data_IF_061331049385
#
_entry.id   IF_061331049385
#
_cell.length_a   1.000
_cell.length_b   1.000
_cell.length_c   1.000
_cell.angle_alpha   90.00
_cell.angle_beta   90.00
_cell.angle_gamma   90.00
#
_symmetry.space_group_name_H-M   'P 1'
#
loop_
_entity.id
_entity.type
_entity.pdbx_description
1 polymer ?
#
# COMPACT_ATOMS: atom_id res chain seq x y z
N UNK A 1 40.80 15.41 -8.36
CA UNK A 1 39.80 15.63 -7.22
C UNK A 1 38.95 13.82 -7.77
N UNK A 2 39.25 12.98 -6.71
CA UNK A 2 38.75 11.40 -6.22
C UNK A 2 36.92 11.61 -6.58
N UNK A 3 36.40 11.11 -7.33
CA UNK A 3 35.18 10.93 -7.03
C UNK A 3 34.96 9.63 -6.11
N UNK A 4 34.75 10.12 -5.08
CA UNK A 4 33.76 9.43 -3.78
C UNK A 4 33.11 8.29 -4.54
N UNK A 5 33.06 6.93 -4.61
CA UNK A 5 31.92 6.33 -5.12
C UNK A 5 31.58 6.03 -4.04
N UNK A 6 30.36 6.53 -3.96
CA UNK A 6 29.04 5.77 -2.78
C UNK A 6 28.82 4.54 -3.27
N UNK A 7 29.17 3.92 -2.23
CA UNK A 7 28.74 2.38 -2.11
C UNK A 7 27.26 2.22 -2.56
N UNK A 8 27.29 1.57 -3.44
CA UNK A 8 25.46 1.49 -3.90
C UNK A 8 25.05 0.88 -2.17
N UNK A 9 24.01 1.61 -1.65
CA UNK A 9 23.11 1.20 -0.67
C UNK A 9 22.32 -0.20 -1.45
N UNK A 10 22.69 -1.92 -0.91
CA UNK A 10 22.30 -2.46 -1.25
C UNK A 10 20.83 -3.05 -0.10
N UNK A 11 19.89 -3.18 -0.29
CA UNK A 11 18.93 -4.36 0.85
C UNK A 11 19.31 -5.46 0.64
N UNK A 12 19.28 -5.59 1.96
CA UNK A 12 19.62 -6.83 2.80
C UNK A 12 18.73 -8.20 1.89
N UNK A 13 17.33 -7.67 2.36
CA UNK A 13 16.36 -8.80 2.44
C UNK A 13 16.19 -9.00 0.77
N UNK A 14 16.14 -10.42 0.85
CA UNK A 14 15.70 -11.03 -0.58
C UNK A 14 14.41 -10.68 -0.99
N UNK A 15 13.14 -10.58 -0.35
CA UNK A 15 11.83 -10.24 -0.68
C UNK A 15 11.36 -8.88 0.15
N UNK A 16 9.90 -8.80 -0.52
CA UNK A 16 9.67 -7.53 0.08
C UNK A 16 8.42 -7.73 0.77
N UNK A 17 8.24 -8.48 1.79
CA UNK A 17 6.98 -9.39 2.52
C UNK A 17 6.27 -8.35 3.15
N UNK A 18 6.86 -7.01 4.18
CA UNK A 18 6.34 -6.41 5.29
C UNK A 18 7.56 -5.21 5.06
N UNK A 19 6.50 -3.83 5.72
CA UNK A 19 7.14 -3.08 5.78
C UNK A 19 8.13 -3.09 7.73
N UNK A 20 7.71 -4.10 8.38
CA UNK A 20 8.79 -4.26 9.50
C UNK A 20 9.98 -5.03 9.24
N UNK A 21 10.21 -5.42 8.27
CA UNK A 21 11.02 -6.57 7.74
C UNK A 21 12.44 -5.07 7.10
N UNK A 22 11.87 -4.05 7.27
CA UNK A 22 12.84 -2.83 6.36
C UNK A 22 13.25 -1.81 7.20
N UNK A 23 14.67 -1.61 7.23
CA UNK A 23 15.29 -0.77 7.68
C UNK A 23 14.37 0.83 7.18
N UNK A 24 14.75 2.18 7.80
CA UNK A 24 14.89 3.59 7.43
C UNK A 24 15.31 3.35 6.22
N UNK A 25 16.67 2.93 6.13
CA UNK A 25 17.75 3.21 5.09
C UNK A 25 17.16 2.54 4.15
N UNK A 26 16.59 1.48 4.15
CA UNK A 26 15.74 0.58 2.93
C UNK A 26 14.47 1.48 2.66
N UNK A 27 14.04 1.51 3.46
CA UNK A 27 12.83 2.54 2.66
C UNK A 27 13.03 3.94 2.04
N UNK A 28 13.80 4.77 2.57
CA UNK A 28 14.87 5.71 1.69
C UNK A 28 15.20 5.62 0.31
N UNK A 29 15.52 4.15 0.51
CA UNK A 29 16.57 3.43 -0.51
C UNK A 29 15.47 3.52 -1.95
N UNK A 30 14.36 2.80 -0.94
CA UNK A 30 13.20 2.76 -2.36
C UNK A 30 12.41 3.87 -2.98
N UNK A 31 12.24 4.82 -1.97
CA UNK A 31 11.77 6.29 -2.22
C UNK A 31 12.01 7.02 -3.60
N UNK A 32 13.52 6.94 -2.62
CA UNK A 32 14.69 7.77 -3.76
C UNK A 32 14.53 7.16 -4.91
N UNK A 33 14.42 5.88 -5.32
CA UNK A 33 14.81 5.25 -6.48
C UNK A 33 13.34 5.49 -7.25
N UNK A 34 12.08 5.23 -6.69
CA UNK A 34 10.92 5.70 -7.09
C UNK A 34 10.79 6.86 -7.88
N UNK A 35 11.23 8.28 -6.77
CA UNK A 35 10.88 9.29 -7.38
C UNK A 35 12.28 9.13 -9.23
N UNK A 36 12.81 8.45 -9.45
CA UNK A 36 13.86 8.57 -10.70
C UNK A 36 12.40 8.10 -11.51
N UNK A 37 11.41 7.24 -11.66
CA UNK A 37 10.24 6.98 -12.25
C UNK A 37 9.16 7.77 -12.56
N UNK A 38 9.23 8.70 -11.78
CA UNK A 38 7.65 9.79 -11.53
C UNK A 38 7.63 10.66 -12.98
N UNK A 39 8.93 11.30 -13.32
CA UNK A 39 8.99 11.92 -14.44
C UNK A 39 9.28 10.94 -16.13
N UNK A 40 9.82 9.55 -16.09
CA UNK A 40 9.57 8.34 -16.91
C UNK A 40 8.19 8.21 -17.29
N UNK A 41 7.27 8.06 -16.15
CA UNK A 41 5.54 7.67 -16.22
C UNK A 41 4.87 8.42 -16.78
N UNK A 42 5.53 10.32 -17.40
CA UNK A 42 4.78 11.17 -17.67
C UNK A 42 5.46 11.36 -19.55
N UNK A 43 6.77 10.77 -19.42
CA UNK A 43 7.14 10.93 -20.69
C UNK A 43 6.32 10.22 -21.92
N UNK A 44 7.41 10.71 -23.45
CA UNK A 44 6.70 9.84 -24.25
C UNK A 44 6.87 8.57 -24.52
N UNK A 45 8.20 8.35 -24.03
CA UNK A 45 8.85 7.09 -24.25
C UNK A 45 8.76 6.27 -22.54
N UNK A 46 8.31 5.76 -21.89
CA UNK A 46 7.81 4.87 -21.12
C UNK A 46 8.82 3.82 -20.11
N UNK A 47 9.31 3.28 -21.36
CA UNK A 47 10.22 2.25 -21.71
C UNK A 47 11.53 1.76 -21.37
N UNK A 48 11.89 1.13 -20.45
CA UNK A 48 13.41 0.62 -20.27
C UNK A 48 13.45 -0.41 -20.45
N UNK A 49 14.79 -1.29 -20.18
CA UNK A 49 15.66 -2.64 -20.70
C UNK A 49 15.93 -2.96 -19.26
N UNK A 50 15.75 -2.83 -17.92
CA UNK A 50 16.05 -3.08 -17.20
C UNK A 50 15.96 -3.95 -16.46
N UNK A 51 15.01 -4.65 -16.77
CA UNK A 51 14.62 -6.14 -16.26
C UNK A 51 14.07 -6.90 -17.96
N UNK A 52 15.25 -6.49 -19.10
CA UNK A 52 15.40 -7.05 -20.04
C UNK A 52 15.81 -8.83 -19.57
N UNK A 53 15.06 -9.50 -20.25
CA UNK A 53 15.32 -10.84 -20.19
C UNK A 53 14.39 -11.74 -18.26
N UNK A 54 14.39 -10.75 -17.75
CA UNK A 54 13.34 -10.89 -16.22
C UNK A 54 12.46 -11.21 -16.59
N UNK A 55 11.89 -12.49 -15.93
CA UNK A 55 10.48 -13.57 -15.94
C UNK A 55 9.74 -12.22 -14.75
N UNK A 56 8.42 -11.64 -15.16
CA UNK A 56 7.61 -11.16 -13.55
C UNK A 56 6.23 -11.99 -13.48
N UNK A 57 6.02 -12.94 -12.66
CA UNK A 57 4.82 -13.26 -12.75
C UNK A 57 3.66 -12.76 -11.75
N UNK A 58 3.11 -12.32 -11.80
CA UNK A 58 1.73 -11.52 -11.21
C UNK A 58 0.54 -12.18 -10.83
N UNK A 59 0.80 -13.34 -9.45
CA UNK A 59 -0.03 -14.16 -8.86
C UNK A 59 -1.28 -13.85 -7.52
N UNK A 60 -2.30 -13.70 -8.02
CA UNK A 60 -3.55 -12.76 -7.69
C UNK A 60 -4.85 -13.36 -7.04
N UNK A 61 -4.62 -13.88 -5.77
CA UNK A 61 -5.86 -15.45 -5.04
C UNK A 61 -6.82 -14.32 -4.77
N UNK A 62 -6.87 -12.87 -5.02
CA UNK A 62 -7.65 -11.63 -4.23
C UNK A 62 -8.09 -11.16 -5.48
N UNK A 63 -9.16 -10.79 -6.41
CA UNK A 63 -9.66 -9.76 -7.10
C UNK A 63 -8.97 -8.17 -6.84
N UNK A 64 -8.32 -7.80 -7.46
CA UNK A 64 -7.34 -6.42 -7.23
C UNK A 64 -6.71 -5.63 -8.69
N UNK A 65 -7.94 -4.98 -9.65
CA UNK A 65 -7.57 -4.15 -10.71
C UNK A 65 -6.31 -3.38 -10.69
N UNK A 66 -6.49 -2.53 -10.11
CA UNK A 66 -5.53 -1.09 -9.42
C UNK A 66 -4.08 -2.32 -9.26
N UNK A 67 -3.92 -2.88 -7.96
CA UNK A 67 -2.90 -3.48 -8.15
C UNK A 67 -2.17 -4.15 -9.05
N UNK A 68 -2.91 -5.04 -9.40
CA UNK A 68 -2.71 -5.96 -10.75
C UNK A 68 -2.31 -5.06 -11.84
N UNK A 69 -2.92 -4.45 -12.35
CA UNK A 69 -2.77 -3.22 -13.17
C UNK A 69 -1.43 -2.44 -12.99
N UNK A 70 -1.19 -2.17 -12.35
CA UNK A 70 0.04 -1.50 -11.49
C UNK A 70 1.34 -2.08 -11.58
N UNK A 71 1.39 -3.44 -10.99
CA UNK A 71 2.56 -4.06 -11.26
C UNK A 71 2.56 -4.73 -12.82
N UNK A 72 1.77 -5.13 -13.67
CA UNK A 72 1.99 -5.39 -14.87
C UNK A 72 2.23 -3.94 -15.71
N UNK A 73 1.79 -2.96 -15.69
CA UNK A 73 2.27 -1.79 -16.33
C UNK A 73 4.21 -1.71 -15.15
N UNK A 74 4.22 -1.89 -14.49
CA UNK A 74 5.52 -1.26 -13.76
C UNK A 74 6.61 -2.35 -14.50
N UNK A 75 6.60 -3.39 -14.40
CA UNK A 75 7.20 -4.58 -14.79
C UNK A 75 7.32 -4.41 -16.91
N UNK A 76 6.67 -4.36 -17.30
CA UNK A 76 5.87 -4.21 -18.62
C UNK A 76 6.65 -3.03 -19.34
N UNK A 77 7.25 -1.62 -18.24
CA UNK A 77 7.93 -0.52 -18.37
C UNK A 77 9.56 -0.77 -17.84
N UNK A 78 9.48 -1.51 -17.09
CA UNK A 78 11.27 -1.91 -17.05
C UNK A 78 11.73 -3.17 -18.06
N UNK A 79 10.76 -3.03 -18.64
CA UNK A 79 11.19 -4.20 -19.75
C UNK A 79 11.10 -5.64 -19.46
N UNK A 80 10.57 -6.07 -18.26
CA UNK A 80 10.30 -7.32 -17.84
C UNK A 80 9.40 -7.97 -18.88
N UNK A 81 9.44 -9.71 -18.74
CA UNK A 81 8.18 -10.72 -19.79
C UNK A 81 7.07 -10.70 -18.53
N UNK A 82 5.97 -10.12 -18.42
CA UNK A 82 5.40 -10.14 -17.12
C UNK A 82 4.41 -10.92 -17.83
N UNK A 83 4.09 -12.02 -16.89
CA UNK A 83 2.91 -12.78 -17.14
C UNK A 83 1.67 -12.78 -15.51
N UNK A 84 0.31 -12.34 -15.99
CA UNK A 84 -0.52 -12.12 -14.78
C UNK A 84 -1.44 -13.04 -14.72
N UNK A 85 -1.52 -13.99 -13.64
CA UNK A 85 -2.46 -15.13 -13.43
C UNK A 85 -3.58 -14.68 -12.45
N UNK A 86 -4.42 -14.66 -12.81
CA UNK A 86 -5.78 -14.84 -11.49
C UNK A 86 -6.51 -16.25 -11.36
N UNK A 87 -6.09 -16.67 -10.49
CA UNK A 87 -5.95 -18.06 -9.93
C UNK A 87 -7.53 -17.96 -9.22
N UNK A 88 -8.53 -17.44 -8.99
CA UNK A 88 -9.80 -17.59 -8.65
C UNK A 88 -10.30 -18.24 -9.57
N UNK A 89 -10.23 -18.13 -10.87
CA UNK A 89 -11.23 -18.80 -11.40
C UNK A 89 -10.48 -20.59 -12.23
N UNK A 90 -9.33 -20.67 -11.62
CA UNK A 90 -8.38 -21.83 -12.13
C UNK A 90 -8.36 -23.44 -11.63
N UNK A 91 -7.16 -22.86 -10.55
CA UNK A 91 -6.48 -24.23 -10.14
C UNK A 91 -6.96 -24.44 -8.60
N UNK A 92 -7.38 -23.11 -8.03
CA UNK A 92 -8.08 -23.68 -6.66
C UNK A 92 -9.35 -24.26 -7.11
N UNK A 93 -10.45 -24.49 -7.93
CA UNK A 93 -11.50 -24.95 -8.81
C UNK A 93 -10.80 -26.55 -8.62
N UNK A 94 -9.70 -26.63 -8.54
CA UNK A 94 -9.27 -28.05 -8.90
C UNK A 94 -8.73 -28.70 -7.39
N UNK A 95 -8.54 -28.15 -6.68
CA UNK A 95 -8.09 -28.62 -5.24
C UNK A 95 -6.55 -28.37 -4.90
N UNK A 96 -6.01 -27.75 -5.80
CA UNK A 96 -4.58 -27.26 -5.84
C UNK A 96 -4.16 -26.11 -4.40
N UNK A 97 -3.29 -26.77 -3.97
CA UNK A 97 -3.34 -25.69 -2.87
C UNK A 97 -2.17 -24.77 -3.25
N UNK A 98 -1.69 -23.51 -2.32
CA UNK A 98 -1.07 -22.61 -2.58
C UNK A 98 0.30 -23.05 -3.04
N UNK A 99 0.85 -23.89 -2.08
CA UNK A 99 2.37 -25.06 -2.02
C UNK A 99 2.66 -25.45 -3.33
N UNK A 100 1.24 -26.28 -3.99
CA UNK A 100 1.42 -26.58 -5.15
C UNK A 100 1.33 -25.61 -6.67
N UNK A 101 0.65 -25.09 -5.72
CA UNK A 101 0.99 -23.53 -7.03
C UNK A 101 2.42 -23.24 -7.20
N UNK A 102 2.97 -22.57 -6.13
CA UNK A 102 4.43 -22.32 -5.99
C UNK A 102 5.59 -22.87 -6.34
N UNK A 103 5.29 -24.44 -6.20
CA UNK A 103 6.44 -25.33 -6.65
C UNK A 103 6.20 -25.23 -8.01
N UNK A 104 4.64 -25.40 -9.21
CA UNK A 104 5.02 -25.30 -10.12
C UNK A 104 5.51 -24.03 -10.77
N UNK A 105 5.27 -22.67 -10.23
CA UNK A 105 5.89 -21.77 -10.84
C UNK A 105 7.01 -21.53 -10.55
N UNK A 106 7.73 -21.95 -9.31
CA UNK A 106 9.16 -21.91 -9.12
C UNK A 106 9.94 -22.86 -10.13
N UNK A 107 9.44 -24.22 -10.93
CA UNK A 107 9.73 -24.40 -11.35
C UNK A 107 9.58 -24.35 -13.19
N UNK A 108 9.53 -23.21 -12.99
CA UNK A 108 9.46 -22.16 -14.73
C UNK A 108 10.39 -21.48 -14.50
N UNK A 109 11.41 -21.68 -13.23
CA UNK A 109 12.37 -20.30 -12.97
C UNK A 109 12.12 -18.74 -13.34
N UNK A 110 10.68 -18.22 -12.84
CA UNK A 110 11.03 -17.20 -12.69
C UNK A 110 11.58 -16.38 -11.65
N UNK A 111 11.39 -14.74 -12.40
CA UNK A 111 13.21 -13.93 -11.57
C UNK A 111 12.40 -13.27 -10.31
N UNK A 112 11.18 -13.12 -10.38
CA UNK A 112 10.40 -12.67 -9.23
C UNK A 112 8.92 -12.87 -9.52
N UNK A 113 8.28 -12.97 -8.14
CA UNK A 113 6.87 -13.90 -8.15
C UNK A 113 6.22 -11.97 -7.05
N UNK A 114 5.04 -11.74 -7.50
CA UNK A 114 4.29 -10.84 -7.08
C UNK A 114 2.86 -11.18 -6.73
N UNK A 115 2.96 -11.53 -5.32
CA UNK A 115 1.88 -12.13 -4.43
C UNK A 115 0.81 -11.40 -3.80
N UNK A 116 -0.60 -11.76 -4.14
CA UNK A 116 -1.81 -11.32 -3.33
C UNK A 116 -2.68 -12.16 -2.97
N UNK A 117 -3.03 -12.19 -0.98
CA UNK A 117 -3.60 -13.27 -1.11
C UNK A 117 -4.42 -12.66 -0.22
N UNK A 118 -5.60 -13.54 0.06
CA UNK A 118 -7.09 -13.24 1.15
C UNK A 118 -6.16 -13.81 2.89
N UNK A 119 -5.68 -14.29 3.02
CA UNK A 119 -5.09 -15.54 4.13
C UNK A 119 -3.49 -14.74 4.33
N UNK A 120 -3.90 -14.46 5.66
CA UNK A 120 -2.42 -13.31 6.29
C UNK A 120 -1.13 -14.31 6.45
N UNK A 121 -0.22 -14.48 5.47
CA UNK A 121 1.10 -15.18 6.11
C UNK A 121 1.42 -16.09 4.67
N UNK A 122 0.59 -16.23 3.96
CA UNK A 122 0.95 -16.51 2.71
C UNK A 122 1.84 -16.26 1.85
N UNK A 123 2.04 -15.33 2.05
CA UNK A 123 3.12 -14.30 1.14
C UNK A 123 4.80 -15.04 1.64
N UNK A 124 4.42 -15.25 2.93
CA UNK A 124 5.70 -15.34 3.77
C UNK A 124 6.10 -17.21 3.64
N UNK A 125 4.81 -17.92 3.62
CA UNK A 125 4.53 -19.03 3.58
C UNK A 125 5.47 -19.83 1.57
N UNK A 126 4.85 -18.54 0.93
CA UNK A 126 5.37 -18.98 -0.56
C UNK A 126 6.63 -18.49 -0.64
N UNK A 127 7.41 -17.68 0.31
CA UNK A 127 8.96 -17.04 -0.19
C UNK A 127 9.85 -18.04 0.67
N UNK A 128 9.27 -19.03 1.47
CA UNK A 128 9.48 -20.23 1.69
C UNK A 128 10.10 -21.15 0.86
N UNK A 129 9.29 -21.32 -0.50
CA UNK A 129 8.64 -22.10 -1.29
C UNK A 129 9.25 -22.26 -3.04
N UNK A 130 10.13 -20.66 -2.95
CA UNK A 130 10.28 -20.29 -4.09
C UNK A 130 11.74 -19.98 -4.15
N UNK A 131 12.59 -20.08 -5.10
CA UNK A 131 14.49 -19.42 -5.34
C UNK A 131 13.99 -18.07 -6.02
N UNK A 132 13.02 -17.89 -6.30
CA UNK A 132 13.06 -16.47 -6.56
C UNK A 132 13.00 -15.16 -5.75
N UNK A 133 12.75 -14.14 -6.18
CA UNK A 133 12.55 -12.40 -4.75
C UNK A 133 10.74 -12.73 -5.05
N UNK A 134 10.38 -12.27 -3.97
CA UNK A 134 8.81 -12.24 -3.45
C UNK A 134 8.34 -10.93 -3.08
N UNK A 135 7.40 -10.29 -3.90
CA UNK A 135 6.91 -9.03 -3.69
C UNK A 135 5.43 -9.01 -2.90
N UNK A 136 4.81 -8.80 -1.90
CA UNK A 136 4.00 -8.77 -1.33
C UNK A 136 2.61 -7.19 -1.96
N UNK A 137 1.73 -7.90 -2.52
CA UNK A 137 0.70 -7.14 -3.24
C UNK A 137 -0.53 -7.36 -2.21
N UNK A 138 -0.16 -7.79 -1.23
CA UNK A 138 -1.55 -7.78 -0.15
C UNK A 138 -1.68 -8.72 0.50
N UNK A 139 -1.99 -9.23 2.09
CA UNK A 139 -1.29 -10.09 2.40
C UNK A 139 -2.54 -9.90 3.63
N UNK A 140 -3.90 -10.79 3.52
CA UNK A 140 -4.95 -11.44 4.23
C UNK A 140 -5.18 -9.90 4.96
N UNK A 141 -5.57 -9.43 6.15
CA UNK A 141 -4.97 -8.12 6.67
C UNK A 141 -3.83 -7.64 7.74
N UNK A 142 -2.99 -8.77 7.27
CA UNK A 142 -1.45 -8.37 7.59
C UNK A 142 -0.65 -7.16 7.10
N UNK A 143 -0.34 -6.79 5.88
CA UNK A 143 0.23 -5.89 5.19
C UNK A 143 0.08 -5.37 3.41
N UNK A 144 0.09 -5.02 3.36
CA UNK A 144 0.48 -4.15 1.88
C UNK A 144 1.78 -3.75 1.63
N UNK A 145 2.70 -3.75 2.03
CA UNK A 145 4.00 -3.08 2.18
C UNK A 145 4.12 -1.80 0.90
N UNK A 146 3.93 -1.99 -0.62
CA UNK A 146 3.49 -1.34 -1.73
C UNK A 146 2.78 -0.28 -1.35
N UNK A 147 1.97 -0.54 -0.74
CA UNK A 147 0.45 0.65 -0.28
C UNK A 147 0.97 1.67 0.00
N UNK A 148 1.45 1.47 1.42
CA UNK A 148 2.48 2.45 3.21
C UNK A 148 3.10 2.93 1.81
N UNK A 149 4.10 2.54 0.99
CA UNK A 149 5.40 3.14 0.45
C UNK A 149 5.11 4.19 -0.30
N UNK A 150 3.91 4.18 -1.26
CA UNK A 150 3.20 5.04 -2.46
C UNK A 150 2.76 5.82 -1.53
N UNK A 151 1.89 5.69 -0.33
CA UNK A 151 1.29 6.72 0.49
C UNK A 151 2.39 7.61 1.08
N UNK A 152 3.57 6.91 1.52
CA UNK A 152 4.14 7.96 2.07
C UNK A 152 5.35 8.82 1.08
N UNK A 153 5.52 8.05 -0.38
CA UNK A 153 5.89 8.91 -1.79
C UNK A 153 5.24 10.16 -1.80
N UNK A 154 3.82 9.93 -1.87
CA UNK A 154 2.54 10.93 -2.14
C UNK A 154 2.90 12.15 -1.14
N UNK A 155 2.70 11.61 0.54
CA UNK A 155 3.24 12.25 1.47
C UNK A 155 4.28 13.22 0.77
N UNK A 156 5.38 12.88 1.01
CA UNK A 156 6.59 13.24 0.64
C UNK A 156 6.85 14.22 -0.60
N UNK A 157 6.22 14.09 -1.79
CA UNK A 157 5.82 14.77 -2.75
C UNK A 157 5.11 15.97 -2.80
N UNK A 158 4.23 16.00 -1.51
CA UNK A 158 3.17 17.30 -1.28
C UNK A 158 3.65 17.78 -0.02
N UNK A 159 4.41 17.77 1.07
CA UNK A 159 4.53 18.13 2.30
C UNK A 159 5.71 18.08 2.42
N UNK A 160 6.92 17.59 1.63
CA UNK A 160 8.50 17.74 1.34
C UNK A 160 8.83 16.63 2.32
N UNK A 161 8.37 15.73 3.68
CA UNK A 161 8.70 15.20 4.99
C UNK A 161 7.71 14.67 5.64
N UNK A 162 8.06 13.70 6.26
CA UNK A 162 6.90 12.95 6.70
C UNK A 162 7.48 13.43 8.55
N UNK A 163 8.61 13.57 8.53
CA UNK A 163 8.73 13.57 10.14
C UNK A 163 8.31 14.99 10.68
N UNK A 164 7.50 14.88 11.92
CA UNK A 164 6.49 15.62 12.52
C UNK A 164 5.51 16.06 11.84
N UNK A 165 4.91 15.42 10.55
CA UNK A 165 3.54 15.60 10.59
C UNK A 165 2.34 14.84 11.26
N UNK A 166 1.09 15.25 11.39
CA UNK A 166 0.53 15.04 12.55
C UNK A 166 -0.82 14.01 11.49
N UNK A 167 -1.19 12.84 11.07
CA UNK A 167 -1.61 11.89 10.16
C UNK A 167 -2.68 10.85 10.98
N UNK A 168 -4.19 11.45 10.51
CA UNK A 168 -5.42 11.00 10.66
C UNK A 168 -5.51 9.62 10.01
N UNK A 169 -6.15 8.05 10.24
CA UNK A 169 -5.71 7.14 9.54
C UNK A 169 -7.26 6.85 10.18
N UNK A 170 -8.44 7.03 9.30
CA UNK A 170 -9.26 6.94 9.68
C UNK A 170 -10.51 6.17 8.90
N UNK A 171 -11.49 4.90 9.71
CA UNK A 171 -12.45 4.00 9.23
C UNK A 171 -12.21 2.41 9.67
N UNK A 172 -12.33 1.73 8.91
CA UNK A 172 -11.95 0.14 9.42
C UNK A 172 -10.62 -0.28 9.57
N UNK A 173 -10.33 0.14 11.10
CA UNK A 173 -8.69 -0.37 10.87
C UNK A 173 -8.54 -1.78 11.05
N UNK A 174 -9.42 -2.67 11.93
CA UNK A 174 -9.11 -3.91 12.76
C UNK A 174 -9.08 -4.75 11.17
N UNK A 175 -9.52 -4.88 10.03
CA UNK A 175 -9.48 -5.35 8.66
C UNK A 175 -8.83 -4.94 7.85
N UNK A 176 -7.84 -3.63 7.99
CA UNK A 176 -7.10 -2.79 7.12
C UNK A 176 -5.92 -3.17 6.99
N UNK A 177 -5.54 -4.22 6.14
CA UNK A 177 -3.91 -4.31 6.05
C UNK A 177 -3.00 -3.00 5.56
N UNK A 178 -3.90 -1.58 4.93
CA UNK A 178 -2.93 -0.60 4.70
C UNK A 178 -2.86 0.20 6.09
N UNK A 179 -3.92 -0.02 6.67
CA UNK A 179 -3.78 1.00 7.72
C UNK A 179 -2.29 -0.02 8.46
N UNK A 180 -2.30 -0.99 8.86
CA UNK A 180 -1.47 -1.84 9.75
C UNK A 180 0.15 -0.76 8.76
N UNK A 181 0.16 -1.17 7.67
CA UNK A 181 1.86 -1.56 7.06
C UNK A 181 2.10 0.53 7.07
N UNK A 182 0.56 1.14 6.82
CA UNK A 182 0.98 2.53 6.72
C UNK A 182 1.18 2.49 8.21
N UNK A 183 0.51 2.84 9.60
CA UNK A 183 1.32 2.45 11.18
C UNK A 183 2.51 2.13 11.21
N UNK A 184 3.15 1.28 10.65
CA UNK A 184 4.62 1.28 11.14
C UNK A 184 5.45 1.77 9.69
N UNK A 185 5.09 2.19 9.03
CA UNK A 185 5.86 3.16 8.29
C UNK A 185 5.48 4.55 8.61
N UNK A 186 4.85 5.18 8.70
CA UNK A 186 4.78 6.37 9.32
C UNK A 186 4.79 6.94 10.43
N UNK A 187 4.98 6.17 11.92
CA UNK A 187 5.81 6.10 12.97
C UNK A 187 6.88 5.26 13.07
N UNK A 188 7.49 4.89 11.91
CA UNK A 188 8.97 4.55 11.87
C UNK A 188 9.26 5.92 11.58
N UNK A 189 9.09 6.53 10.00
CA UNK A 189 9.82 7.97 9.56
C UNK A 189 9.48 9.19 10.41
N UNK A 190 8.76 9.03 11.46
CA UNK A 190 8.61 9.78 12.52
C UNK A 190 7.15 10.93 12.67
N UNK A 191 6.41 10.43 12.46
CA UNK A 191 5.03 10.63 12.19
C UNK A 191 3.96 10.90 13.61
N UNK A 192 3.45 11.84 14.16
CA UNK A 192 2.17 11.31 14.85
C UNK A 192 1.26 11.22 14.32
N UNK A 193 1.00 9.65 14.35
CA UNK A 193 -0.43 8.75 14.09
C UNK A 193 -1.70 8.76 15.12
N UNK A 194 -2.74 9.72 14.22
CA UNK A 194 -3.73 9.32 15.10
C UNK A 194 -4.64 8.38 14.65
N UNK A 195 -5.44 7.27 15.17
CA UNK A 195 -6.28 6.13 14.75
C UNK A 195 -7.42 6.76 14.97
N UNK A 196 -8.50 7.12 14.15
CA UNK A 196 -10.07 6.98 14.37
C UNK A 196 -10.85 5.83 13.56
N UNK A 197 -11.59 5.09 14.93
CA UNK A 197 -12.33 4.94 14.09
C UNK A 197 -13.32 4.19 15.34
N UNK A 198 -14.44 3.72 14.75
CA UNK A 198 -15.58 2.80 15.88
C UNK A 198 -14.87 1.96 16.88
N UNK A 199 -15.36 1.59 17.85
CA UNK A 199 -14.59 1.19 18.99
C UNK A 199 -14.53 -0.24 18.70
N UNK A 200 -15.67 -1.46 17.73
CA UNK A 200 -15.97 -2.13 17.43
C UNK A 200 -15.15 -2.62 15.98
N UNK A 201 -14.51 -1.43 15.67
CA UNK A 201 -12.98 -1.65 14.40
C UNK A 201 -11.66 -1.17 14.31
N UNK A 202 -11.99 -0.96 15.92
CA UNK A 202 -10.52 -0.60 16.61
C UNK A 202 -9.77 -2.00 16.86
N UNK A 203 -8.72 -1.87 16.94
CA UNK A 203 -7.83 -3.16 17.34
C UNK A 203 -7.56 -2.66 18.94
N UNK A 204 -7.54 -4.28 19.85
CA UNK A 204 -7.15 -4.06 20.96
C UNK A 204 -5.81 -3.63 20.95
N UNK A 205 -5.44 -2.91 21.75
CA UNK A 205 -3.71 -2.61 22.09
C UNK A 205 -2.77 -1.70 20.87
N UNK A 206 -3.72 -0.94 20.09
CA UNK A 206 -3.11 -0.27 18.98
C UNK A 206 -1.97 0.93 19.51
N UNK A 207 -2.43 1.48 20.47
CA UNK A 207 -1.64 2.14 21.30
C UNK A 207 0.16 1.61 21.27
N UNK A 208 0.24 0.33 21.51
CA UNK A 208 1.64 -0.39 21.40
C UNK A 208 2.29 -0.29 20.03
N UNK A 209 1.48 0.00 19.06
CA UNK A 209 2.55 0.93 17.69
C UNK A 209 2.69 2.06 17.63
N UNK A 210 2.54 3.12 18.79
CA UNK A 210 3.12 4.61 19.34
C UNK A 210 2.57 4.91 18.24
N UNK A 211 0.78 5.10 18.34
CA UNK A 211 -0.09 5.53 18.02
C UNK A 211 -1.32 6.28 18.81
N UNK A 212 -1.86 7.18 18.51
CA UNK A 212 -3.17 7.97 19.64
C UNK A 212 -4.21 7.47 18.81
N UNK A 213 -4.84 6.77 19.95
CA UNK A 213 -6.62 6.99 19.58
C UNK A 213 -7.67 7.13 19.78
N UNK A 214 -8.78 7.16 18.99
CA UNK A 214 -9.62 8.12 18.92
C UNK A 214 -11.02 7.61 18.42
N UNK A 215 -11.82 7.39 18.70
CA UNK A 215 -13.15 7.13 18.78
C UNK A 215 -14.26 8.03 18.47
N UNK A 216 -13.53 9.50 18.11
CA UNK A 216 -14.07 10.84 18.00
C UNK A 216 -13.42 11.17 17.12
N UNK A 217 -14.38 11.75 15.73
CA UNK A 217 -13.45 12.16 14.16
C UNK A 217 -12.79 13.63 14.91
N UNK A 218 -13.40 14.73 15.69
CA UNK A 218 -13.44 15.68 16.27
C UNK A 218 -12.06 15.85 16.55
N UNK A 219 -12.22 15.37 18.03
CA UNK A 219 -10.97 15.14 18.35
C UNK A 219 -9.93 14.12 17.90
N UNK A 220 -10.17 13.24 16.92
CA UNK A 220 -8.54 12.98 16.48
C UNK A 220 -8.11 13.03 14.85
N UNK A 221 -8.76 14.39 14.37
CA UNK A 221 -8.23 15.12 13.31
C UNK A 221 -7.53 16.18 13.64
N UNK A 222 -7.95 16.62 14.78
CA UNK A 222 -7.32 18.40 15.31
C UNK A 222 -5.89 18.46 15.16
N UNK A 223 -5.93 19.13 13.86
CA UNK A 223 -4.80 19.74 13.56
C UNK A 223 -3.54 18.99 13.08
N UNK A 224 -4.67 17.81 12.05
CA UNK A 224 -4.17 16.85 11.74
C UNK A 224 -3.49 17.53 9.92
N UNK A 225 -2.27 17.33 9.74
CA UNK A 225 -1.55 18.07 7.86
C UNK A 225 -2.36 16.66 7.36
N UNK A 226 -2.54 15.61 7.49
CA UNK A 226 -3.09 14.58 6.77
C UNK A 226 -4.06 13.81 7.15
N UNK A 227 -5.42 13.49 6.63
CA UNK A 227 -6.59 12.73 6.44
C UNK A 227 -6.23 11.41 5.51
N UNK A 228 -6.09 10.00 6.04
CA UNK A 228 -5.95 8.83 5.35
C UNK A 228 -7.75 8.48 5.43
N UNK A 229 -8.58 8.32 4.77
CA UNK A 229 -9.96 7.55 4.65
C UNK A 229 -9.36 6.16 3.89
N UNK A 230 -9.90 5.36 4.80
CA UNK A 230 -10.26 3.60 5.01
C UNK A 230 -11.85 3.23 4.12
N UNK A 231 -11.21 2.84 3.09
CA UNK A 231 -12.69 1.84 2.87
C UNK A 231 -13.15 1.20 3.57
N UNK A 232 -14.63 0.86 4.04
CA UNK A 232 -15.40 0.11 4.77
C UNK A 232 -15.40 -1.47 3.81
N UNK A 233 -15.02 -2.01 5.00
CA UNK A 233 -14.45 -3.56 4.20
C UNK A 233 -15.75 -4.70 4.80
N UNK A 234 -16.62 -4.68 4.32
CA UNK A 234 -18.55 -5.03 4.29
C UNK A 234 -17.83 -6.82 3.54
N UNK A 235 -17.04 -6.88 2.58
CA UNK A 235 -17.32 -8.39 2.56
C UNK A 235 -16.06 -9.24 3.54
N UNK A 236 -15.30 -8.32 4.69
CA UNK A 236 -14.55 -9.27 5.36
C UNK A 236 -15.98 -9.14 7.21
N UNK A 237 -16.67 -8.68 6.80
CA UNK A 237 -17.22 -8.79 8.44
C UNK A 237 -18.09 -10.02 8.17
N UNK A 238 -17.76 -10.99 8.99
CA UNK A 238 -18.72 -12.12 9.38
C UNK A 238 -20.02 -11.92 10.58
N UNK A 239 -20.22 -10.49 11.08
CA UNK A 239 -21.29 -10.12 11.83
C UNK A 239 -21.57 -8.74 11.50
N UNK A 240 -22.62 -8.13 12.01
CA UNK A 240 -22.90 -6.57 12.01
C UNK A 240 -22.46 -6.21 13.15
N UNK A 241 -21.32 -5.89 12.37
CA UNK A 241 -20.29 -4.41 13.18
C UNK A 241 -20.77 -3.56 13.03
N UNK A 242 -21.57 -2.69 12.18
CA UNK A 242 -22.61 -1.38 11.75
C UNK A 242 -23.54 -1.70 11.81
N UNK A 243 -24.43 -0.72 12.79
CA UNK A 243 -25.67 -0.65 12.32
C UNK A 243 -26.31 -0.22 11.04
N UNK A 244 -25.57 0.68 10.20
CA UNK A 244 -25.99 1.38 8.80
C UNK A 244 -24.75 1.85 8.37
N UNK A 245 -24.42 1.57 6.97
CA UNK A 245 -23.64 2.66 6.09
C UNK A 245 -24.29 4.13 6.49
N UNK A 246 -25.25 4.47 6.44
CA UNK A 246 -25.79 5.80 7.05
C UNK A 246 -25.35 6.29 8.44
N UNK A 247 -25.47 5.78 9.23
CA UNK A 247 -25.20 6.13 10.90
C UNK A 247 -22.90 6.05 10.63
N UNK A 248 -22.93 4.74 10.41
CA UNK A 248 -21.02 5.19 9.92
C UNK A 248 -20.79 6.73 9.14
N UNK A 249 -21.25 7.07 8.02
CA UNK A 249 -21.26 8.15 7.57
C UNK A 249 -21.67 9.13 8.25
N UNK A 250 -22.40 9.48 9.26
CA UNK A 250 -22.65 10.10 9.77
C UNK A 250 -21.35 10.56 11.35
N UNK A 251 -21.64 9.48 11.83
CA UNK A 251 -20.09 9.35 12.76
C UNK A 251 -18.79 9.66 12.26
N UNK A 252 -18.60 9.11 11.31
CA UNK A 252 -16.66 8.15 10.63
C UNK A 252 -16.64 8.83 8.97
N UNK A 253 -17.89 9.15 8.53
CA UNK A 253 -17.68 9.47 6.97
C UNK A 253 -16.81 11.19 6.99
N UNK A 254 -15.66 11.52 6.35
CA UNK A 254 -15.45 12.42 5.87
C UNK A 254 -16.25 13.37 5.30
N UNK A 255 -16.66 14.09 5.90
CA UNK A 255 -17.69 15.53 5.21
C UNK A 255 -16.60 16.74 5.44
N UNK A 256 -17.25 17.85 4.03
CA UNK A 256 -16.60 19.52 4.43
C UNK A 256 -17.00 19.99 5.96
N UNK A 257 -17.59 19.62 6.81
CA UNK A 257 -17.72 20.18 8.10
C UNK A 257 -16.62 19.63 9.20
N UNK A 258 -16.31 18.22 8.69
CA UNK A 258 -15.36 17.80 9.80
C UNK A 258 -14.01 17.56 9.13
N UNK A 259 -13.80 17.81 8.14
CA UNK A 259 -12.35 18.31 7.30
C UNK A 259 -12.63 19.64 8.30
N UNK A 260 -12.62 20.53 8.19
CA UNK A 260 -12.35 21.67 9.13
C UNK A 260 -11.86 21.56 10.67
N UNK A 261 -11.76 20.46 11.04
CA UNK A 261 -11.26 19.83 12.68
C UNK A 261 -9.91 20.05 12.17
N UNK A 262 -9.03 19.63 10.93
CA UNK A 262 -8.16 19.26 10.42
C UNK A 262 -7.47 20.77 10.03
N UNK A 263 -6.12 20.77 9.95
CA UNK A 263 -5.67 22.15 9.41
C UNK A 263 -5.96 22.35 7.94
N UNK A 264 -6.26 23.27 7.73
CA UNK A 264 -6.47 24.48 6.11
C UNK A 264 -6.20 23.74 5.05
N UNK A 265 -4.59 23.81 5.28
CA UNK A 265 -4.10 22.51 3.85
C UNK A 265 -4.22 21.34 4.10
N UNK A 266 -5.15 20.67 5.05
CA UNK A 266 -4.98 19.32 5.01
C UNK A 266 -5.02 18.73 4.39
N UNK A 267 -4.10 17.41 3.74
CA UNK A 267 -4.38 16.32 2.50
C UNK A 267 -5.85 15.44 2.61
N UNK A 268 -6.06 15.00 1.60
CA UNK A 268 -7.02 14.18 2.04
C UNK A 268 -6.34 12.79 1.14
N UNK A 269 -6.27 11.60 1.39
CA UNK A 269 -5.83 10.29 1.11
C UNK A 269 -6.71 9.34 1.34
N UNK A 270 -6.78 8.73 0.28
CA UNK A 270 -7.31 7.12 0.27
C UNK A 270 -6.72 6.01 -0.47
N UNK A 271 -6.26 4.50 -0.13
CA UNK A 271 -5.92 3.89 -0.78
C UNK A 271 -6.76 2.57 -2.16
N UNK A 272 -8.10 3.66 -1.76
CA UNK A 272 -8.85 3.02 -3.08
C UNK A 272 -9.53 1.74 -2.83
N UNK A 273 -10.39 0.86 -3.56
CA UNK A 273 -11.71 1.97 -4.14
C UNK A 273 -12.30 2.38 -3.22
N UNK A 274 -13.18 3.51 -3.31
CA UNK A 274 -13.69 3.95 -1.90
C UNK A 274 -14.78 3.98 -2.67
N UNK A 275 -16.05 4.00 -0.93
CA UNK A 275 -17.37 3.75 -0.96
C UNK A 275 -18.31 5.64 -1.13
N UNK A 276 -18.32 6.10 -2.16
CA UNK A 276 -18.37 7.90 -2.32
C UNK A 276 -19.98 7.75 -1.67
N UNK A 277 -20.20 8.59 -0.72
CA UNK A 277 -20.93 9.28 0.39
C UNK A 277 -21.43 7.48 1.83
N UNK A 278 -20.39 6.98 1.77
CA UNK A 278 -19.91 6.26 2.75
C UNK A 278 -18.59 6.64 3.69
N UNK A 279 -17.42 6.13 3.54
CA UNK A 279 -16.47 6.56 3.89
C UNK A 279 -15.79 7.97 3.82
N UNK A 280 -16.21 8.66 2.52
CA UNK A 280 -15.98 9.76 1.91
C UNK A 280 -16.72 10.57 1.20
N UNK A 281 -17.17 11.92 1.94
CA UNK A 281 -18.07 12.74 0.52
C UNK A 281 -17.38 12.83 -1.00
N UNK A 282 -18.29 12.58 -1.73
CA UNK A 282 -17.75 12.84 -3.61
C UNK A 282 -17.49 13.77 -3.39
N UNK A 283 -17.49 15.55 -3.06
CA UNK A 283 -16.93 16.69 -3.60
C UNK A 283 -15.43 16.34 -2.86
N UNK A 284 -15.50 16.03 -1.96
CA UNK A 284 -14.12 16.03 -1.13
C UNK A 284 -13.65 14.71 -1.73
N UNK A 285 -13.54 13.83 -2.27
CA UNK A 285 -12.55 12.65 -3.19
C UNK A 285 -12.59 13.57 -4.29
N UNK A 286 -12.96 13.97 -4.48
CA UNK A 286 -12.39 15.06 -6.40
C UNK A 286 -12.06 16.20 -5.82
N UNK A 287 -12.00 17.01 -4.92
CA UNK A 287 -10.97 18.37 -4.32
C UNK A 287 -9.83 18.16 -5.08
N UNK A 288 -9.52 19.08 -6.16
CA UNK A 288 -8.21 19.01 -7.02
C UNK A 288 -7.12 19.86 -6.07
N UNK A 289 -7.56 20.84 -4.93
CA UNK A 289 -6.80 21.13 -3.60
C UNK A 289 -6.31 20.85 -2.97
N UNK A 290 -7.23 19.90 -2.19
CA UNK A 290 -6.83 18.61 -0.76
C UNK A 290 -6.42 17.32 -1.34
N UNK A 291 -7.49 16.40 -2.03
CA UNK A 291 -7.18 15.32 -2.57
C UNK A 291 -6.45 14.61 -3.31
N UNK A 292 -5.24 14.04 -2.79
CA UNK A 292 -4.02 13.24 -3.51
C UNK A 292 -4.31 12.01 -3.72
N UNK A 293 -5.39 11.46 -3.92
CA UNK A 293 -6.17 10.26 -4.10
C UNK A 293 -5.62 9.83 -5.90
N UNK A 294 -5.57 10.78 -6.58
CA UNK A 294 -4.99 10.45 -8.17
C UNK A 294 -3.54 10.28 -8.16
N UNK A 295 -3.19 11.47 -7.59
CA UNK A 295 -1.80 11.28 -7.16
C UNK A 295 -1.23 9.65 -6.45
N UNK A 296 -1.58 9.30 -5.67
CA UNK A 296 -1.13 7.87 -5.19
C UNK A 296 -1.34 6.77 -6.41
N UNK A 297 -2.03 6.54 -7.05
CA UNK A 297 -2.25 5.95 -7.82
C UNK A 297 -1.18 5.92 -9.04
N UNK A 298 -1.03 7.45 -9.33
CA UNK A 298 0.00 8.16 -10.68
C UNK A 298 1.59 7.40 -9.57
N UNK A 299 1.77 7.67 -8.42
CA UNK A 299 2.96 7.51 -7.95
C UNK A 299 3.15 5.75 -7.40
N UNK A 300 2.11 4.99 -7.47
CA UNK A 300 2.09 3.76 -7.01
C UNK A 300 2.85 3.22 -8.48
N UNK A 301 2.88 3.47 -9.57
CA UNK A 301 3.22 2.31 -10.61
C UNK A 301 4.74 3.23 -10.60
N UNK A 302 5.13 4.11 -10.09
CA UNK A 302 7.00 4.70 -9.47
C UNK A 302 7.47 3.77 -8.66
N UNK A 303 6.20 3.51 -7.50
CA UNK A 303 6.78 2.48 -6.70
C UNK A 303 7.30 1.40 -6.89
N UNK A 304 6.07 0.68 -7.39
CA UNK A 304 6.38 -0.09 -8.19
C UNK A 304 6.99 -0.68 -8.98
N UNK A 305 8.20 0.30 -9.45
CA UNK A 305 8.85 0.15 -10.78
C UNK A 305 10.24 -0.22 -9.80
N UNK A 306 9.98 0.83 -9.09
CA UNK A 306 11.58 0.73 -8.03
C UNK A 306 11.29 -0.48 -7.23
N UNK A 307 10.33 -1.33 -6.10
CA UNK A 307 10.92 -2.37 -5.69
C UNK A 307 10.88 -3.42 -6.83
N UNK A 308 10.25 -3.31 -7.97
CA UNK A 308 11.07 -4.60 -9.39
C UNK A 308 12.03 -4.71 -9.66
N UNK A 309 12.61 -3.32 -9.68
CA UNK A 309 14.13 -2.85 -10.15
C UNK A 309 15.33 -3.73 -8.71
N UNK A 310 14.57 -3.32 -7.62
CA UNK A 310 15.53 -3.51 -6.57
C UNK A 310 15.12 -5.21 -6.45
N UNK A 311 14.53 -5.44 -6.18
CA UNK A 311 14.15 -7.18 -5.36
C UNK A 311 14.03 -8.17 -6.96
N UNK A 312 14.62 -7.88 -7.67
CA UNK A 312 14.17 -8.45 -9.42
C UNK A 312 15.59 -8.76 -9.81
N UNK A 313 16.49 -8.59 -9.23
CA UNK A 313 17.97 -8.66 -9.21
C UNK A 313 19.00 -9.51 -8.76
#
# INVERSE_FOLDING_TARGET
MAIKSHKAVKISQKHLLGIQDLSISDINFILNEAKQFINLNKSKNKKLDTLRGKTQINLFFEPSTRTQSSFELAGKRLGADVMSMNIVNSAIKKGETLIDTAMTLNAMHPDLIVIRHQDSGACNLLSQKVDCSVINAGDGRREHPTQALLDALTIIEKKEKIQGLKIAICGDILHSRVARSNIYLLTMLGAEVNIISPTNLMPEDIEKFGVNKFSDMKKGLKDCDIVMMLRLQNERMTSSFLSSNREYYEYYGLTPDKLTYAKDDALIMHPGPMNRGIEIDTNLADDINRSVIREQVELGVAVRMACLKIFCT
#
